data_IF_383156977332
#
_entry.id   IF_383156977332
#
_cell.length_a   1.000
_cell.length_b   1.000
_cell.length_c   1.000
_cell.angle_alpha   90.00
_cell.angle_beta   90.00
_cell.angle_gamma   90.00
#
_symmetry.space_group_name_H-M   'P 1'
#
loop_
_entity.id
_entity.type
_entity.pdbx_description
1 polymer ?
#
# COMPACT_ATOMS: atom_id res chain seq x y z
N UNK A 1 1.60 -15.38 1.27
CA UNK A 1 2.03 -16.75 2.10
C UNK A 1 2.45 -15.76 3.22
N UNK A 2 2.05 -16.53 4.30
CA UNK A 2 2.15 -16.09 6.08
C UNK A 2 3.67 -16.66 6.67
N UNK A 3 3.42 -16.97 7.65
CA UNK A 3 4.36 -17.46 8.30
C UNK A 3 4.44 -17.93 9.47
N UNK A 4 5.29 -18.26 10.49
CA UNK A 4 5.18 -18.66 11.69
C UNK A 4 6.77 -18.19 12.36
N UNK A 5 6.43 -17.70 13.72
CA UNK A 5 7.47 -16.96 14.10
C UNK A 5 7.44 -17.34 15.55
N UNK A 6 8.61 -17.85 16.11
CA UNK A 6 8.72 -17.89 17.40
C UNK A 6 9.28 -17.06 18.41
N UNK A 7 9.01 -16.89 19.63
CA UNK A 7 8.74 -15.82 20.39
C UNK A 7 10.24 -16.15 21.18
N UNK A 8 11.15 -15.14 21.58
CA UNK A 8 12.28 -14.85 22.39
C UNK A 8 12.49 -14.14 23.26
N UNK A 9 11.75 -13.41 23.45
CA UNK A 9 11.47 -12.66 24.64
C UNK A 9 10.16 -11.74 24.48
N UNK A 10 9.12 -12.09 25.81
CA UNK A 10 8.15 -11.47 25.57
C UNK A 10 7.75 -9.94 25.19
N UNK A 11 6.94 -9.79 24.34
CA UNK A 11 6.23 -8.49 24.33
C UNK A 11 5.16 -8.35 23.68
N UNK A 12 4.29 -7.43 23.44
CA UNK A 12 3.31 -6.98 22.92
C UNK A 12 3.38 -6.91 21.16
N UNK A 13 2.50 -7.88 20.73
CA UNK A 13 1.84 -7.61 19.37
C UNK A 13 0.71 -7.63 18.67
N UNK A 14 0.72 -7.25 17.34
CA UNK A 14 -0.59 -6.87 16.84
C UNK A 14 -0.70 -7.06 15.30
N UNK A 15 -1.28 -7.56 15.03
CA UNK A 15 -1.48 -7.49 13.28
C UNK A 15 -2.45 -6.49 12.67
N UNK A 16 -2.05 -6.25 11.32
CA UNK A 16 -2.99 -5.18 10.89
C UNK A 16 -2.78 -5.13 9.26
N UNK A 17 -3.66 -4.46 8.72
CA UNK A 17 -3.31 -4.43 6.74
C UNK A 17 -4.53 -5.68 6.34
N UNK A 18 -3.86 -6.48 5.12
CA UNK A 18 -4.61 -7.61 4.68
C UNK A 18 -5.16 -8.26 5.59
N UNK A 19 -6.60 -8.83 5.35
CA UNK A 19 -6.88 -9.65 6.23
C UNK A 19 -6.41 -11.09 6.10
N UNK A 20 -6.03 -11.76 7.07
CA UNK A 20 -5.18 -12.94 7.31
C UNK A 20 -5.68 -13.65 8.52
N UNK A 21 -5.62 -15.17 9.03
CA UNK A 21 -5.60 -15.96 9.86
C UNK A 21 -4.82 -15.49 10.94
N UNK A 22 -4.80 -15.15 12.27
CA UNK A 22 -3.64 -14.94 13.03
C UNK A 22 -3.92 -15.66 14.11
N UNK A 23 -2.77 -16.66 14.26
CA UNK A 23 -3.23 -17.48 15.46
C UNK A 23 -1.47 -17.60 16.73
N UNK A 24 -1.77 -17.88 17.90
CA UNK A 24 -1.04 -17.62 19.18
C UNK A 24 -1.28 -18.94 19.67
N UNK A 25 -0.54 -19.96 19.17
CA UNK A 25 -0.60 -21.27 19.75
C UNK A 25 -1.70 -22.01 19.55
N UNK A 26 -1.86 -21.95 18.32
CA UNK A 26 -3.26 -22.47 17.55
C UNK A 26 -4.50 -21.48 17.91
N UNK A 27 -4.34 -20.54 18.92
CA UNK A 27 -5.69 -20.20 19.42
C UNK A 27 -5.78 -19.09 18.32
N UNK A 28 -6.97 -18.48 18.12
CA UNK A 28 -7.49 -17.09 16.82
C UNK A 28 -7.43 -16.11 17.74
N UNK A 29 -6.54 -15.27 17.17
CA UNK A 29 -6.43 -13.88 17.80
C UNK A 29 -6.92 -13.11 16.67
N UNK A 30 -8.15 -12.41 16.98
CA UNK A 30 -8.62 -10.96 16.25
C UNK A 30 -7.35 -10.31 15.63
N UNK A 31 -8.10 -10.12 14.03
CA UNK A 31 -6.92 -8.71 13.28
C UNK A 31 -7.58 -7.31 14.06
N UNK A 32 -5.83 -6.39 14.55
CA UNK A 32 -6.42 -5.70 15.25
C UNK A 32 -6.08 -5.39 16.76
N UNK A 33 -6.31 -6.69 17.33
CA UNK A 33 -6.43 -6.72 18.82
C UNK A 33 -4.49 -6.99 18.95
N UNK A 34 -4.44 -5.94 19.84
CA UNK A 34 -3.11 -6.21 20.55
C UNK A 34 -3.09 -7.55 21.64
N UNK A 35 -2.29 -8.37 21.87
CA UNK A 35 -1.87 -9.01 22.25
C UNK A 35 -0.25 -9.45 22.83
N UNK A 36 -0.36 -10.17 23.62
CA UNK A 36 0.90 -10.43 24.74
C UNK A 36 1.34 -12.11 23.79
N UNK A 37 3.08 -11.98 24.08
CA UNK A 37 3.27 -13.26 23.51
C UNK A 37 4.35 -13.64 24.58
N UNK A 38 4.64 -14.82 24.75
CA UNK A 38 5.36 -15.23 25.82
C UNK A 38 6.63 -15.84 25.28
N UNK A 39 8.29 -16.07 25.57
CA UNK A 39 8.78 -16.55 25.80
C UNK A 39 8.35 -18.12 25.21
N UNK A 40 8.60 -18.56 23.62
CA UNK A 40 8.62 -19.93 24.24
C UNK A 40 6.75 -19.66 23.20
N UNK A 41 5.94 -18.96 23.19
CA UNK A 41 4.82 -19.04 21.85
C UNK A 41 5.35 -18.92 20.47
N UNK A 42 4.13 -19.18 20.10
CA UNK A 42 4.19 -19.53 18.32
C UNK A 42 3.28 -18.80 17.83
N UNK A 43 3.34 -17.57 16.80
CA UNK A 43 2.87 -16.71 16.37
C UNK A 43 2.68 -17.11 14.53
N UNK A 44 1.61 -17.76 14.22
CA UNK A 44 1.26 -18.02 13.27
C UNK A 44 0.53 -17.10 11.92
N UNK A 45 1.26 -16.61 11.07
CA UNK A 45 0.16 -15.72 10.20
C UNK A 45 -0.21 -16.72 9.03
N UNK A 46 -1.56 -16.84 8.43
CA UNK A 46 -1.98 -18.10 7.51
C UNK A 46 -1.90 -16.87 5.88
N UNK A 47 -2.50 -17.32 4.83
CA UNK A 47 -2.30 -16.86 3.85
C UNK A 47 -3.49 -15.69 3.84
N UNK A 48 -3.26 -15.01 2.93
CA UNK A 48 -3.81 -13.06 2.97
C UNK A 48 -5.13 -13.90 2.09
N UNK A 49 -6.34 -13.50 2.48
CA UNK A 49 -7.95 -13.95 2.40
C UNK A 49 -8.38 -12.84 1.37
N UNK A 50 -7.96 -11.60 1.69
CA UNK A 50 -8.53 -10.13 1.12
C UNK A 50 -7.25 -8.76 1.51
N UNK A 51 -7.01 -8.20 0.80
CA UNK A 51 -6.07 -7.25 0.69
C UNK A 51 -4.97 -7.46 -0.08
N UNK A 52 -3.92 -7.08 0.28
CA UNK A 52 -2.64 -7.29 -0.24
C UNK A 52 -1.28 -7.51 0.48
N UNK A 53 -1.11 -6.26 1.23
CA UNK A 53 -0.25 -5.95 2.02
C UNK A 53 -0.86 -6.46 3.97
N UNK A 54 0.02 -7.39 5.05
CA UNK A 54 -0.45 -7.13 6.07
C UNK A 54 0.87 -7.29 6.90
N UNK A 55 0.83 -6.47 7.98
CA UNK A 55 1.58 -5.96 9.32
C UNK A 55 1.74 -6.73 10.29
N UNK A 56 2.53 -7.47 10.70
CA UNK A 56 2.93 -7.92 12.03
C UNK A 56 3.90 -6.34 12.90
N UNK A 57 3.23 -5.84 13.82
CA UNK A 57 3.88 -4.70 14.63
C UNK A 57 4.27 -5.81 15.93
N UNK A 58 5.47 -5.39 16.37
CA UNK A 58 5.72 -5.64 17.92
C UNK A 58 5.69 -4.27 18.76
N UNK A 59 5.76 -4.02 20.03
CA UNK A 59 5.70 -2.96 20.92
C UNK A 59 7.29 -2.53 20.90
N UNK A 60 7.94 -1.34 20.48
CA UNK A 60 8.51 -0.43 19.90
C UNK A 60 9.24 -1.00 18.77
N UNK A 61 8.88 -1.58 17.85
CA UNK A 61 9.13 -2.05 16.71
C UNK A 61 10.25 -2.83 16.24
N UNK A 62 10.62 -3.20 15.85
CA UNK A 62 12.17 -4.17 15.31
C UNK A 62 12.92 -3.27 15.12
N UNK A 63 14.16 -3.94 15.49
CA UNK A 63 15.48 -3.19 15.56
C UNK A 63 16.17 -3.67 14.38
N UNK A 64 15.71 -3.83 13.25
CA UNK A 64 16.76 -4.26 11.79
C UNK A 64 17.56 -2.95 11.80
N UNK A 65 18.52 -3.60 11.15
CA UNK A 65 19.74 -2.26 10.70
C UNK A 65 18.97 -1.36 9.74
N UNK A 66 19.20 0.04 10.35
CA UNK A 66 18.43 1.18 9.16
C UNK A 66 19.69 1.44 8.67
N UNK A 67 19.41 1.93 7.32
CA UNK A 67 20.18 2.46 6.23
C UNK A 67 19.43 4.18 5.94
N UNK A 68 20.57 4.97 5.79
CA UNK A 68 19.92 6.31 5.50
C UNK A 68 18.63 6.90 6.75
N UNK A 69 18.75 6.37 7.70
CA UNK A 69 18.04 6.28 8.95
C UNK A 69 16.27 5.57 8.78
N UNK A 70 16.12 4.57 7.67
CA UNK A 70 14.96 3.97 7.40
C UNK A 70 15.24 2.32 7.45
N UNK A 71 14.46 1.64 8.02
CA UNK A 71 14.53 -0.03 8.43
C UNK A 71 13.94 -0.90 7.31
N UNK A 72 13.41 -0.01 6.49
CA UNK A 72 12.85 -0.75 5.77
C UNK A 72 14.03 -1.42 4.69
N UNK A 73 13.36 -2.42 3.75
CA UNK A 73 13.92 -3.37 3.09
C UNK A 73 13.71 -2.73 1.56
N UNK A 74 14.44 -2.65 1.13
CA UNK A 74 14.32 -2.56 -0.39
C UNK A 74 15.66 -3.93 -1.47
N UNK A 75 14.98 -4.63 -1.42
CA UNK A 75 15.99 -6.01 -1.72
C UNK A 75 17.10 -5.41 -3.41
N UNK A 76 15.82 -4.81 -4.34
CA UNK A 76 16.14 -4.43 -5.63
C UNK A 76 17.56 -3.38 -5.66
N UNK A 77 18.08 -3.00 -4.67
CA UNK A 77 19.01 -2.35 -4.25
C UNK A 77 19.95 -2.32 -3.49
N UNK A 78 19.86 -3.64 -2.81
CA UNK A 78 20.33 -4.51 -1.97
C UNK A 78 20.88 -3.63 -0.33
N UNK A 79 19.31 -3.05 -0.12
CA UNK A 79 19.41 -2.79 0.76
C UNK A 79 18.28 -3.48 2.03
N UNK A 80 18.78 -4.52 2.74
CA UNK A 80 18.28 -5.15 3.67
C UNK A 80 18.35 -7.02 2.63
N UNK A 81 17.54 -7.73 3.56
CA UNK A 81 17.19 -8.84 2.49
C UNK A 81 15.72 -9.04 3.34
N UNK A 82 15.13 -10.13 2.40
CA UNK A 82 13.62 -10.84 2.24
C UNK A 82 13.96 -11.33 3.56
N UNK A 83 12.52 -12.13 4.73
CA UNK A 83 13.09 -13.19 5.88
C UNK A 83 12.96 -13.98 5.33
N UNK A 84 14.01 -15.17 5.50
CA UNK A 84 13.72 -16.32 5.52
C UNK A 84 13.55 -16.91 6.77
N UNK A 85 13.80 -18.83 6.59
CA UNK A 85 13.69 -19.58 7.71
C UNK A 85 14.75 -19.24 8.37
N UNK A 86 14.83 -19.34 9.96
CA UNK A 86 15.89 -19.11 10.97
C UNK A 86 16.46 -17.69 10.36
N UNK A 87 15.62 -16.43 10.13
CA UNK A 87 16.46 -15.65 10.19
C UNK A 87 15.22 -15.31 12.04
N UNK A 88 16.39 -14.10 12.64
CA UNK A 88 16.03 -13.36 13.98
C UNK A 88 15.53 -11.90 13.67
N UNK A 89 14.57 -11.74 14.28
CA UNK A 89 14.16 -9.95 14.35
C UNK A 89 14.18 -9.65 15.61
N UNK A 90 15.23 -8.82 15.97
CA UNK A 90 15.31 -8.02 17.30
C UNK A 90 14.41 -7.23 17.33
N UNK A 91 13.83 -7.10 18.65
CA UNK A 91 13.08 -5.80 19.31
C UNK A 91 13.42 -5.69 20.47
N UNK A 92 13.52 -4.76 21.45
CA UNK A 92 13.41 -4.96 22.49
C UNK A 92 11.84 -5.32 23.31
N UNK A 93 12.26 -5.57 24.88
CA UNK A 93 10.88 -5.92 25.63
C UNK A 93 10.39 -4.70 26.09
N UNK A 94 9.34 -4.41 25.85
CA UNK A 94 8.30 -3.26 26.35
C UNK A 94 7.01 -3.65 27.07
N UNK A 95 7.10 -3.38 28.13
CA UNK A 95 6.21 -3.66 29.08
C UNK A 95 4.86 -2.47 28.83
N UNK A 96 4.01 -2.72 28.08
CA UNK A 96 2.73 -1.78 27.88
C UNK A 96 1.90 -2.77 28.67
N UNK A 97 0.63 -1.87 29.03
CA UNK A 97 0.02 -1.83 30.01
C UNK A 97 -1.79 -2.09 29.54
N UNK A 98 -1.79 -1.51 28.39
CA UNK A 98 -3.10 -1.40 27.81
C UNK A 98 -3.53 -1.96 26.49
N UNK A 99 -4.06 -3.25 26.57
CA UNK A 99 -4.67 -4.05 25.49
C UNK A 99 -5.80 -3.30 24.31
N UNK A 100 -5.62 -2.76 23.85
CA UNK A 100 -6.32 -2.20 23.02
C UNK A 100 -7.16 -2.72 21.52
N UNK A 101 -7.56 -2.91 21.23
CA UNK A 101 -8.45 -3.27 19.89
C UNK A 101 -8.26 -1.87 19.10
N UNK A 102 -7.67 -2.15 17.80
CA UNK A 102 -7.71 -1.44 17.13
C UNK A 102 -9.51 -1.51 15.92
N UNK A 103 -9.91 -0.57 15.55
CA UNK A 103 -11.50 -1.22 14.86
C UNK A 103 -10.93 -0.57 13.04
N UNK A 104 -10.09 -1.84 12.35
CA UNK A 104 -9.94 -1.87 10.98
C UNK A 104 -11.62 -1.37 10.43
N UNK A 105 -11.15 -0.14 9.64
CA UNK A 105 -12.00 0.04 8.51
C UNK A 105 -12.14 -0.62 7.50
N UNK A 106 -13.16 -0.93 7.07
CA UNK A 106 -13.12 -2.07 5.51
C UNK A 106 -12.79 -1.10 4.64
N UNK A 107 -11.40 -1.01 4.32
CA UNK A 107 -10.52 -0.33 3.14
C UNK A 107 -10.98 -1.09 1.30
N UNK A 108 -11.04 -2.23 1.74
CA UNK A 108 -11.21 -3.41 0.38
C UNK A 108 -12.17 -3.19 -0.22
N UNK A 109 -13.40 -2.59 -0.27
CA UNK A 109 -14.64 -2.92 -0.66
C UNK A 109 -14.82 -1.78 -1.50
N UNK A 110 -13.56 -0.68 -1.80
CA UNK A 110 -14.01 0.36 -2.77
C UNK A 110 -13.24 -0.22 -4.00
N UNK A 111 -14.81 0.18 -4.86
CA UNK A 111 -14.37 0.28 -6.40
C UNK A 111 -14.19 1.81 -6.83
N UNK A 112 -14.10 2.59 -6.48
CA UNK A 112 -13.83 3.76 -6.33
C UNK A 112 -12.49 4.70 -6.03
N UNK A 113 -11.32 4.81 -6.73
CA UNK A 113 -10.09 5.36 -6.25
C UNK A 113 -9.86 6.84 -7.10
N UNK A 114 -10.15 7.91 -6.35
CA UNK A 114 -10.27 9.06 -6.37
C UNK A 114 -8.39 9.99 -6.80
N UNK A 115 -8.57 10.51 -7.91
CA UNK A 115 -7.68 10.88 -7.99
C UNK A 115 -7.78 12.60 -8.45
N UNK A 116 -6.51 13.37 -8.76
CA UNK A 116 -6.32 14.47 -8.70
C UNK A 116 -6.07 14.65 -10.72
N UNK A 117 -6.24 15.72 -11.18
CA UNK A 117 -5.26 16.26 -12.56
C UNK A 117 -3.76 16.00 -12.03
N UNK A 118 -3.06 14.86 -12.99
CA UNK A 118 -1.41 15.03 -12.97
C UNK A 118 -0.78 16.36 -13.82
N UNK A 119 0.33 16.04 -13.65
CA UNK A 119 1.41 17.35 -14.25
C UNK A 119 1.13 17.32 -15.50
N UNK A 120 0.84 16.37 -16.45
CA UNK A 120 0.93 16.44 -17.77
C UNK A 120 -1.07 15.71 -18.12
N UNK A 121 -1.83 16.03 -17.58
CA UNK A 121 -2.93 15.93 -17.86
C UNK A 121 -3.46 16.64 -19.09
N UNK A 122 -2.75 17.51 -19.69
CA UNK A 122 -3.23 18.50 -20.16
C UNK A 122 -2.90 18.31 -21.66
N UNK A 123 -2.00 17.68 -21.52
CA UNK A 123 -1.27 16.64 -22.67
C UNK A 123 -2.13 15.87 -23.76
N UNK A 124 -2.93 15.27 -22.81
CA UNK A 124 -3.75 14.22 -23.65
C UNK A 124 -5.06 14.98 -24.08
N UNK A 125 -5.73 14.59 -24.85
CA UNK A 125 -7.05 14.55 -26.09
C UNK A 125 -8.32 14.50 -24.93
N UNK A 126 -9.22 15.13 -25.16
CA UNK A 126 -10.12 15.42 -24.17
C UNK A 126 -10.98 13.76 -24.77
N UNK A 127 -10.87 13.44 -25.57
CA UNK A 127 -11.62 11.51 -25.94
C UNK A 127 -10.47 10.65 -25.05
N UNK A 128 -9.49 11.21 -24.78
CA UNK A 128 -8.53 10.24 -24.39
C UNK A 128 -9.15 10.57 -22.74
N UNK A 129 -8.45 11.42 -22.32
CA UNK A 129 -9.50 11.73 -20.82
C UNK A 129 -10.68 11.17 -20.53
N UNK A 130 -11.61 11.57 -21.47
CA UNK A 130 -13.18 11.17 -21.18
C UNK A 130 -13.37 9.19 -20.89
N UNK A 131 -12.26 8.26 -21.88
CA UNK A 131 -11.97 7.19 -22.04
C UNK A 131 -11.17 6.70 -20.84
N UNK A 132 -10.44 7.08 -20.19
CA UNK A 132 -9.29 6.85 -19.15
C UNK A 132 -10.37 7.17 -17.94
N UNK A 133 -11.55 7.92 -17.35
CA UNK A 133 -11.75 8.29 -17.01
C UNK A 133 -13.47 7.42 -16.59
N UNK A 134 -13.81 6.40 -17.80
CA UNK A 134 -14.76 5.76 -18.01
C UNK A 134 -14.42 4.38 -18.11
N UNK A 135 -13.28 4.11 -18.40
CA UNK A 135 -12.62 2.96 -18.04
C UNK A 135 -12.63 2.05 -16.85
N UNK A 136 -13.25 0.74 -16.64
CA UNK A 136 -12.90 -0.36 -15.49
C UNK A 136 -11.41 -0.98 -15.42
N UNK A 137 -10.50 -0.57 -14.71
CA UNK A 137 -9.33 -0.72 -14.39
C UNK A 137 -9.54 -2.60 -14.01
N UNK A 138 -8.33 -3.29 -13.93
CA UNK A 138 -8.11 -4.39 -13.49
C UNK A 138 -6.51 -4.48 -12.90
N UNK A 139 -6.12 -4.77 -11.34
CA UNK A 139 -5.13 -4.81 -10.63
C UNK A 139 -4.23 -5.92 -11.96
N UNK A 140 -3.24 -5.09 -12.35
CA UNK A 140 -2.34 -6.76 -12.98
C UNK A 140 -1.94 -7.38 -12.03
N UNK A 141 -0.91 -8.71 -12.24
CA UNK A 141 -0.08 -9.83 -12.31
C UNK A 141 0.96 -8.87 -11.80
N UNK A 142 1.46 -7.73 -12.57
CA UNK A 142 2.79 -7.27 -12.73
C UNK A 142 2.75 -6.12 -11.53
N UNK A 143 3.19 -6.08 -10.67
CA UNK A 143 3.25 -5.48 -9.63
C UNK A 143 4.22 -5.61 -8.41
N UNK A 144 4.80 -4.52 -7.82
CA UNK A 144 6.00 -4.71 -6.89
C UNK A 144 6.06 -3.35 -5.93
N UNK A 145 6.45 -3.08 -5.30
CA UNK A 145 6.39 -1.83 -4.62
C UNK A 145 7.25 -0.62 -4.96
N UNK A 146 7.75 -0.98 -6.54
CA UNK A 146 7.18 0.54 -7.64
C UNK A 146 6.54 0.82 -7.82
N UNK A 147 5.53 -0.13 -8.22
CA UNK A 147 5.21 0.31 -9.11
C UNK A 147 3.46 -0.99 -9.55
N UNK A 148 2.13 -0.32 -9.73
CA UNK A 148 1.01 -1.42 -10.17
C UNK A 148 0.98 -1.24 -11.87
N UNK A 149 0.88 -1.46 -12.88
CA UNK A 149 0.75 -1.78 -14.12
C UNK A 149 -0.77 -2.13 -14.16
N UNK A 150 -2.14 -1.37 -14.90
CA UNK A 150 -3.20 -1.65 -14.90
C UNK A 150 -3.49 -2.76 -16.08
N UNK A 151 -4.38 -3.83 -16.06
CA UNK A 151 -5.45 -3.63 -17.40
C UNK A 151 -6.53 -3.23 -17.59
N UNK A 152 -6.76 -3.29 -18.74
CA UNK A 152 -8.03 -2.92 -19.28
C UNK A 152 -8.90 -3.60 -20.54
N UNK A 153 -9.74 -3.28 -21.03
CA UNK A 153 -10.15 -3.68 -21.84
C UNK A 153 -10.17 -2.15 -23.08
N UNK A 154 -9.96 -2.09 -24.42
CA UNK A 154 -9.61 -1.43 -25.36
C UNK A 154 -8.80 -0.44 -25.55
N UNK A 155 -8.59 0.47 -26.30
CA UNK A 155 -7.59 1.09 -27.06
C UNK A 155 -6.88 1.76 -25.53
N UNK A 156 -5.29 1.72 -26.16
CA UNK A 156 -4.76 2.36 -25.24
C UNK A 156 -4.33 3.50 -25.37
N UNK A 157 -4.06 4.60 -23.91
CA UNK A 157 -3.62 6.07 -23.89
C UNK A 157 -2.86 6.54 -24.56
N UNK A 158 -3.12 7.63 -25.62
CA UNK A 158 -2.09 7.92 -26.21
C UNK A 158 -2.11 9.76 -26.40
N UNK A 159 -1.30 10.55 -26.12
CA UNK A 159 -1.13 11.50 -26.17
C UNK A 159 -0.95 12.16 -28.16
N UNK A 160 -1.34 13.67 -28.48
CA UNK A 160 -0.35 13.50 -29.53
C UNK A 160 0.74 14.18 -30.26
N UNK A 161 1.21 14.63 -28.87
CA UNK A 161 2.76 14.61 -28.75
C UNK A 161 3.51 13.64 -28.78
N UNK A 162 3.24 11.93 -28.21
CA UNK A 162 4.14 11.18 -28.26
C UNK A 162 3.90 10.59 -26.30
N UNK A 163 4.22 10.11 -25.99
CA UNK A 163 4.33 9.83 -25.11
C UNK A 163 5.53 9.56 -24.19
N UNK A 164 6.47 10.39 -24.40
CA UNK A 164 8.43 11.01 -23.52
C UNK A 164 8.04 12.58 -23.17
N UNK A 165 8.35 12.74 -22.32
CA UNK A 165 8.18 14.48 -22.03
C UNK A 165 9.76 14.26 -21.02
N UNK A 166 10.16 15.52 -21.17
CA UNK A 166 11.43 15.70 -20.23
C UNK A 166 10.93 15.19 -18.65
N UNK A 167 12.43 14.41 -18.54
CA UNK A 167 11.74 13.66 -17.30
C UNK A 167 12.34 15.03 -15.90
N UNK A 168 11.04 14.56 -15.10
CA UNK A 168 11.03 15.38 -14.28
C UNK A 168 10.30 14.59 -12.85
N UNK A 169 10.47 15.25 -11.56
CA UNK A 169 9.87 14.56 -10.06
C UNK A 169 8.71 13.97 -10.52
N UNK A 170 8.72 12.54 -9.38
CA UNK A 170 7.15 11.62 -9.49
C UNK A 170 7.08 11.68 -8.56
N UNK A 171 6.13 11.53 -8.04
CA UNK A 171 5.30 11.73 -6.83
C UNK A 171 4.47 10.08 -6.50
N UNK A 172 4.48 9.62 -5.15
CA UNK A 172 3.71 8.53 -4.94
C UNK A 172 2.01 8.54 -5.45
N UNK A 173 1.29 7.81 -6.28
CA UNK A 173 0.68 7.60 -6.21
C UNK A 173 0.04 8.62 -7.95
N UNK A 174 0.99 8.69 -8.59
CA UNK A 174 1.12 9.07 -9.92
C UNK A 174 0.71 8.20 -11.31
N UNK A 175 -0.29 8.53 -11.80
CA UNK A 175 -0.73 7.71 -12.85
C UNK A 175 0.41 7.47 -14.32
N UNK A 176 1.76 7.13 -14.38
CA UNK A 176 2.11 7.05 -15.55
C UNK A 176 1.57 6.15 -16.53
N UNK A 177 1.57 6.91 -17.86
CA UNK A 177 1.02 6.12 -19.08
C UNK A 177 2.15 5.55 -19.93
N UNK A 178 2.75 4.61 -20.20
CA UNK A 178 4.15 4.01 -20.37
C UNK A 178 4.37 4.52 -21.52
N UNK A 179 5.56 3.97 -22.77
CA UNK A 179 4.89 3.85 -24.56
C UNK A 179 4.62 3.39 -24.82
N UNK A 180 3.92 2.32 -24.49
CA UNK A 180 2.88 1.05 -24.98
C UNK A 180 1.68 2.54 -24.93
N UNK A 181 0.93 3.33 -24.08
CA UNK A 181 0.07 4.08 -23.54
C UNK A 181 -0.59 2.93 -22.37
N UNK A 182 -0.24 2.27 -21.16
CA UNK A 182 -0.90 1.29 -20.34
C UNK A 182 -0.19 2.50 -19.25
N UNK A 183 -1.36 2.27 -18.70
CA UNK A 183 -1.17 3.17 -17.46
C UNK A 183 -0.70 2.51 -15.95
N UNK A 184 0.18 2.73 -15.23
CA UNK A 184 1.28 2.00 -14.22
C UNK A 184 0.82 3.30 -13.18
N UNK A 185 0.76 2.82 -12.15
CA UNK A 185 0.76 3.74 -10.65
C UNK A 185 1.14 3.11 -9.78
N UNK A 186 2.00 4.65 -9.62
CA UNK A 186 3.61 4.44 -8.78
C UNK A 186 3.36 4.18 -7.29
N UNK A 187 4.18 3.70 -7.33
CA UNK A 187 3.81 3.38 -5.45
C UNK A 187 5.49 3.57 -4.55
N UNK A 188 5.59 3.28 -3.27
CA UNK A 188 7.14 3.82 -2.30
C UNK A 188 8.18 3.51 -3.13
N UNK A 189 8.75 2.66 -3.63
CA UNK A 189 9.78 2.36 -4.19
C UNK A 189 10.21 2.92 -5.94
N UNK A 190 8.57 3.91 -5.56
CA UNK A 190 9.41 4.61 -7.69
C UNK A 190 10.63 4.67 -7.65
N UNK A 191 10.92 5.29 -9.47
CA UNK A 191 11.65 5.92 -9.33
C UNK A 191 11.90 7.43 -9.13
N UNK A 192 12.90 8.28 -8.55
CA UNK A 192 12.76 9.59 -7.95
C UNK A 192 12.31 10.52 -9.30
N UNK A 193 12.76 10.24 -10.52
CA UNK A 193 12.73 10.91 -12.13
C UNK A 193 12.05 10.45 -12.87
N UNK A 194 11.29 10.62 -13.92
CA UNK A 194 10.40 9.76 -15.10
C UNK A 194 10.31 10.89 -16.24
N UNK A 195 10.42 9.92 -17.90
CA UNK A 195 10.37 10.87 -18.56
C UNK A 195 9.04 10.35 -19.62
N UNK A 196 7.97 8.96 -19.13
CA UNK A 196 6.55 9.37 -18.90
C UNK A 196 5.42 10.25 -18.59
N UNK A 197 4.60 10.58 -19.45
CA UNK A 197 3.65 11.31 -18.80
C UNK A 197 2.27 10.91 -18.07
N UNK A 198 2.62 11.63 -16.82
CA UNK A 198 1.42 11.43 -15.54
C UNK A 198 -0.36 12.05 -16.08
N UNK A 199 -1.25 11.19 -16.17
CA UNK A 199 -2.37 11.65 -16.81
C UNK A 199 -2.51 11.99 -15.56
N UNK A 200 -2.96 11.29 -14.33
CA UNK A 200 -3.89 11.73 -12.81
C UNK A 200 -2.89 11.31 -12.10
N UNK A 201 -3.10 11.92 -10.67
CA UNK A 201 -2.60 11.36 -8.94
C UNK A 201 -3.60 11.01 -8.15
N UNK A 202 -3.40 9.59 -7.83
CA UNK A 202 -4.02 9.32 -6.92
C UNK A 202 -4.06 10.12 -5.51
N UNK A 203 -5.20 10.45 -5.16
CA UNK A 203 -5.08 11.33 -3.75
C UNK A 203 -4.64 10.59 -2.40
N UNK A 204 -3.88 11.70 -1.73
CA UNK A 204 -3.52 10.50 -0.60
C UNK A 204 -4.44 9.57 -0.10
N UNK A 205 -5.59 10.33 0.42
CA UNK A 205 -6.72 9.89 1.38
C UNK A 205 -6.97 8.37 0.78
N UNK A 206 -6.43 7.86 -0.68
CA UNK A 206 -7.35 6.70 -1.11
C UNK A 206 -5.82 5.75 -2.06
N UNK A 207 -4.80 6.00 -1.39
CA UNK A 207 -3.54 5.31 -1.71
C UNK A 207 -3.18 4.17 -1.00
N UNK A 208 -3.96 3.99 0.27
CA UNK A 208 -3.51 2.98 0.89
C UNK A 208 -5.23 2.18 0.39
N UNK A 209 -6.17 2.21 -0.29
CA UNK A 209 -6.76 1.77 -0.39
C UNK A 209 -7.41 1.06 -2.04
N UNK A 210 -6.14 1.53 -2.83
CA UNK A 210 -5.72 1.33 -3.77
C UNK A 210 -4.19 0.36 -3.74
N UNK A 211 -3.31 0.17 -2.74
CA UNK A 211 -2.32 -0.34 -2.26
C UNK A 211 -2.88 -1.86 -1.84
N UNK A 212 -4.11 -1.77 -1.22
CA UNK A 212 -4.52 -2.96 -0.86
C UNK A 212 -5.31 -4.08 -1.79
N UNK A 213 -5.55 -3.42 -2.99
CA UNK A 213 -6.39 -4.40 -4.08
C UNK A 213 -5.47 -5.67 -4.14
N UNK A 214 -6.59 -6.13 -4.59
CA UNK A 214 -6.05 -8.10 -4.84
C UNK A 214 -5.76 -7.93 -6.28
N UNK A 215 -4.92 -8.69 -6.68
CA UNK A 215 -4.53 -8.91 -8.21
C UNK A 215 -5.91 -9.07 -8.74
N UNK A 216 -6.53 -9.44 -10.12
CA UNK A 216 -7.75 -8.80 -10.89
C UNK A 216 -8.52 -8.29 -10.18
N UNK A 217 -8.90 -7.88 -8.83
CA UNK A 217 -9.53 -6.94 -8.50
C UNK A 217 -9.44 -5.23 -9.35
N UNK A 218 -11.31 -5.14 -9.88
CA UNK A 218 -11.82 -4.70 -10.91
C UNK A 218 -12.13 -2.61 -9.76
N UNK A 219 -11.80 -1.86 -10.55
CA UNK A 219 -11.89 -0.28 -10.00
C UNK A 219 -11.68 0.68 -11.23
N UNK A 220 -12.58 1.72 -10.83
CA UNK A 220 -12.46 2.93 -11.68
C UNK A 220 -11.82 4.48 -10.81
N UNK A 221 -11.14 4.86 -11.84
CA UNK A 221 -10.60 6.58 -11.33
C UNK A 221 -11.97 7.10 -11.56
N UNK A 222 -11.75 8.30 -10.44
CA UNK A 222 -13.34 9.21 -10.15
C UNK A 222 -11.87 10.43 -9.82
N UNK A 223 -11.74 11.64 -10.84
CA UNK A 223 -11.94 12.64 -10.84
C UNK A 223 -12.36 13.61 -9.87
N UNK A 224 -11.51 14.26 -9.23
CA UNK A 224 -12.33 15.09 -7.88
C UNK A 224 -11.18 16.26 -7.43
N UNK A 225 -11.63 17.56 -6.69
CA UNK A 225 -10.76 18.75 -6.91
C UNK A 225 -9.84 18.38 -5.92
N UNK A 226 -8.90 19.51 -6.15
CA UNK A 226 -7.74 19.52 -5.11
C UNK A 226 -8.35 20.04 -3.77
N UNK A 227 -9.32 20.21 -3.26
CA UNK A 227 -10.07 21.05 -2.40
C UNK A 227 -10.48 19.63 -2.21
N UNK A 228 -11.65 19.04 -2.25
CA UNK A 228 -12.40 17.74 -1.91
C UNK A 228 -11.28 16.51 -1.29
N UNK A 229 -9.82 16.78 -2.01
CA UNK A 229 -8.70 15.65 -1.95
C UNK A 229 -8.11 15.97 -0.62
N UNK A 230 -8.06 17.78 0.08
CA UNK A 230 -7.83 17.91 0.90
C UNK A 230 -8.63 17.65 2.07
N UNK A 231 -10.02 17.90 2.06
CA UNK A 231 -10.91 17.43 2.80
C UNK A 231 -10.97 16.06 3.00
N UNK A 232 -10.71 14.97 1.86
CA UNK A 232 -10.91 13.48 2.79
C UNK A 232 -9.65 13.20 3.43
N UNK A 233 -8.37 14.16 2.77
CA UNK A 233 -7.31 13.75 3.96
C UNK A 233 -7.18 13.86 5.18
N UNK A 234 -8.01 15.39 5.51
CA UNK A 234 -8.20 15.85 6.86
C UNK A 234 -8.68 14.89 7.79
N UNK A 235 -10.35 14.50 7.02
CA UNK A 235 -11.46 13.27 7.61
C UNK A 235 -10.32 12.40 7.71
N UNK A 236 -9.57 11.64 6.93
CA UNK A 236 -8.84 10.75 7.26
C UNK A 236 -7.93 10.55 8.69
N UNK A 237 -7.11 11.91 8.48
CA UNK A 237 -6.55 12.12 9.58
C UNK A 237 -6.79 12.41 10.91
N UNK A 238 -7.72 12.92 11.07
CA UNK A 238 -9.06 12.86 11.57
C UNK A 238 -9.31 11.32 12.55
N UNK A 239 -9.67 10.89 11.73
CA UNK A 239 -10.26 9.11 12.28
C UNK A 239 -8.94 8.23 12.54
N UNK A 240 -8.00 8.66 11.75
CA UNK A 240 -6.76 8.25 12.77
C UNK A 240 -6.26 8.71 14.10
N UNK A 241 -6.49 9.92 14.24
CA UNK A 241 -6.02 10.45 15.90
C UNK A 241 -7.34 10.35 16.39
N UNK A 242 -8.63 9.77 15.86
CA UNK A 242 -9.47 9.58 17.37
C UNK A 242 -9.05 7.86 17.49
N UNK A 243 -8.48 6.89 16.39
CA UNK A 243 -7.97 5.39 17.09
C UNK A 243 -7.19 6.08 18.22
N UNK A 244 -6.21 6.68 18.15
CA UNK A 244 -5.21 6.66 19.19
C UNK A 244 -5.85 7.03 20.47
N UNK A 245 -6.97 7.76 20.68
CA UNK A 245 -7.73 7.82 21.78
C UNK A 245 -8.64 7.38 22.30
N UNK A 246 -9.05 6.01 21.78
CA UNK A 246 -9.75 4.45 22.85
C UNK A 246 -8.83 3.60 23.25
#
# INVERSE_FOLDING_TARGET
>A
VGGKFKVQTSSFFVFTGAEALLKLNGNLIPQGQVFEANVGDEIEIGSISKGFYSYLHVAGGFLSTAHLGSRSTNVQVGLGTALENGNILPYKRTLHRDLMYLKLNDYFNSNKIRVVSGPQTNLFPEKVLQRFFSTEYKVSPMRNRMGVKLDFNGENFYTDAGLSVLSDAIELGDIQIDGEGTPTVLLNDRQPTGGYPRISTIISADLHKFAQKSVNSKFNFVMVTLKEAIKALEELTEQLRNLRSQ
#
